data_IF_884944202300
#
_entry.id   IF_884944202300
#
_cell.length_a   1.000
_cell.length_b   1.000
_cell.length_c   1.000
_cell.angle_alpha   90.00
_cell.angle_beta   90.00
_cell.angle_gamma   90.00
#
_symmetry.space_group_name_H-M   'P 1'
#
loop_
_entity.id
_entity.type
_entity.pdbx_description
1 polymer ?
#
# COMPACT_ATOMS: atom_id res chain seq x y z
N UNK A 1 31.49 -10.00 36.03
CA UNK A 1 30.44 -10.97 35.32
C UNK A 1 30.04 -10.31 34.28
N UNK A 2 31.14 -11.25 32.59
CA UNK A 2 30.12 -11.07 31.76
C UNK A 2 28.68 -11.43 31.49
N UNK A 3 27.58 -10.56 31.30
CA UNK A 3 26.33 -11.19 30.57
C UNK A 3 26.10 -11.98 29.39
N UNK A 4 26.26 -13.02 29.53
CA UNK A 4 26.30 -13.90 28.34
C UNK A 4 24.99 -13.77 27.60
N UNK A 5 25.19 -13.06 26.79
CA UNK A 5 23.58 -12.52 26.01
C UNK A 5 23.79 -13.48 24.87
N UNK A 6 23.04 -14.13 25.11
CA UNK A 6 22.33 -15.86 24.20
C UNK A 6 22.36 -15.13 23.02
N UNK A 7 23.26 -14.96 21.87
CA UNK A 7 22.40 -14.72 20.55
C UNK A 7 22.05 -16.62 20.03
N UNK A 8 20.45 -15.93 19.93
CA UNK A 8 20.29 -17.61 18.44
C UNK A 8 20.59 -17.41 17.49
N UNK A 9 21.41 -18.58 17.47
CA UNK A 9 21.96 -18.97 16.04
C UNK A 9 20.74 -18.81 14.84
N UNK A 10 21.40 -18.19 13.67
CA UNK A 10 19.92 -18.69 12.74
C UNK A 10 20.14 -19.81 12.19
N UNK A 11 19.32 -20.79 12.83
CA UNK A 11 18.77 -21.90 12.32
C UNK A 11 18.08 -23.16 13.47
N UNK A 12 16.59 -22.50 12.76
CA UNK A 12 15.95 -23.87 13.73
C UNK A 12 14.50 -23.71 13.58
N UNK A 13 13.50 -24.40 12.90
CA UNK A 13 12.24 -24.65 12.66
C UNK A 13 11.40 -24.58 14.06
N UNK A 14 11.50 -23.78 14.67
CA UNK A 14 10.24 -23.41 15.94
C UNK A 14 9.90 -22.05 15.47
N UNK A 15 8.47 -23.30 15.23
CA UNK A 15 7.28 -22.01 15.20
C UNK A 15 7.44 -20.86 16.89
N UNK A 16 7.63 -19.70 16.39
CA UNK A 16 7.93 -18.97 17.84
C UNK A 16 6.68 -18.80 17.98
N UNK A 17 6.36 -18.96 19.23
CA UNK A 17 5.33 -19.19 20.41
C UNK A 17 4.64 -17.75 20.24
N UNK A 18 5.75 -16.72 20.96
CA UNK A 18 4.77 -15.35 20.12
C UNK A 18 3.91 -15.00 18.74
N UNK A 19 4.75 -15.92 17.59
CA UNK A 19 3.91 -15.82 16.12
C UNK A 19 2.42 -16.35 16.18
N UNK A 20 2.68 -17.72 16.93
CA UNK A 20 1.41 -18.72 17.17
C UNK A 20 0.51 -18.27 18.04
N UNK A 21 0.52 -17.43 19.52
CA UNK A 21 -0.21 -16.28 20.13
C UNK A 21 -0.68 -15.17 19.82
N UNK A 22 -0.23 -15.11 18.92
CA UNK A 22 -1.03 -13.70 18.10
C UNK A 22 -1.68 -14.13 17.02
N UNK A 23 -1.70 -14.65 16.25
CA UNK A 23 -2.14 -15.88 15.08
C UNK A 23 -3.41 -16.20 15.70
N UNK A 24 -3.58 -16.78 16.92
CA UNK A 24 -4.62 -17.58 17.59
C UNK A 24 -5.52 -16.19 18.13
N UNK A 25 -4.98 -15.55 18.74
CA UNK A 25 -6.04 -14.46 19.25
C UNK A 25 -6.48 -13.76 17.58
N UNK A 26 -6.12 -14.26 16.74
CA UNK A 26 -6.99 -12.64 16.22
C UNK A 26 -7.37 -13.68 15.07
N UNK A 27 -7.52 -14.78 14.94
CA UNK A 27 -8.07 -16.06 14.28
C UNK A 27 -9.94 -15.50 14.19
N UNK A 28 -10.01 -15.23 15.35
CA UNK A 28 -11.70 -14.86 15.12
C UNK A 28 -12.00 -13.91 14.46
N UNK A 29 -10.97 -13.01 13.73
CA UNK A 29 -11.59 -11.62 12.81
C UNK A 29 -11.22 -12.88 11.33
N UNK A 30 -10.52 -13.82 11.14
CA UNK A 30 -10.94 -13.74 9.55
C UNK A 30 -11.98 -14.34 8.58
N UNK A 31 -13.32 -14.70 9.92
CA UNK A 31 -14.35 -15.11 9.14
C UNK A 31 -15.44 -13.11 8.83
N UNK A 32 -14.61 -12.59 9.45
CA UNK A 32 -15.02 -10.71 9.54
C UNK A 32 -13.99 -10.10 7.73
N UNK A 33 -12.99 -10.34 8.16
CA UNK A 33 -12.10 -9.75 7.30
C UNK A 33 -10.95 -10.78 6.94
N UNK A 34 -11.02 -11.79 6.22
CA UNK A 34 -9.79 -12.28 6.00
C UNK A 34 -8.54 -12.07 5.06
N UNK A 35 -8.79 -11.38 4.14
CA UNK A 35 -7.80 -10.16 3.44
C UNK A 35 -7.23 -9.21 4.35
N UNK A 36 -7.91 -8.45 5.58
CA UNK A 36 -7.32 -7.99 6.58
C UNK A 36 -5.90 -8.99 7.44
N UNK A 37 -6.66 -10.10 8.04
CA UNK A 37 -6.30 -11.17 8.40
C UNK A 37 -4.64 -11.85 7.65
N UNK A 38 -5.06 -12.06 6.25
CA UNK A 38 -4.00 -12.75 5.53
C UNK A 38 -2.74 -11.39 5.34
N UNK A 39 -3.17 -10.29 5.50
CA UNK A 39 -2.17 -9.50 5.08
C UNK A 39 -1.48 -9.14 6.62
N UNK A 40 -1.82 -9.00 7.29
CA UNK A 40 -1.68 -8.58 8.69
C UNK A 40 -0.25 -10.14 9.63
N UNK A 41 -0.84 -11.07 8.90
CA UNK A 41 0.27 -12.37 9.77
C UNK A 41 0.61 -13.09 8.51
N UNK A 42 0.67 -12.71 7.32
CA UNK A 42 1.78 -13.27 6.21
C UNK A 42 2.47 -12.09 5.37
N UNK A 43 1.88 -10.72 5.50
CA UNK A 43 2.52 -9.72 5.07
C UNK A 43 3.68 -9.18 6.15
N UNK A 44 4.52 -8.09 5.53
CA UNK A 44 5.36 -7.74 6.51
C UNK A 44 4.57 -6.37 6.78
N UNK A 45 4.52 -6.21 8.37
CA UNK A 45 3.59 -4.77 8.95
C UNK A 45 3.94 -3.21 8.45
N UNK A 46 5.35 -2.97 8.49
CA UNK A 46 5.90 -2.14 8.05
C UNK A 46 5.88 -2.07 6.58
N UNK A 47 5.58 -2.64 5.70
CA UNK A 47 4.85 -2.68 4.17
C UNK A 47 3.78 -2.88 4.11
N UNK A 48 2.68 -2.84 4.97
CA UNK A 48 1.35 -2.73 4.33
C UNK A 48 0.38 -1.92 5.40
N UNK A 49 1.14 -1.63 6.51
CA UNK A 49 0.15 -0.86 7.47
C UNK A 49 0.82 0.59 7.81
N UNK A 50 1.71 1.14 7.09
CA UNK A 50 2.70 2.04 6.92
C UNK A 50 1.50 3.27 6.47
N UNK A 51 0.64 3.09 5.46
CA UNK A 51 -0.01 3.64 4.46
C UNK A 51 -1.17 3.02 4.13
N UNK A 52 -2.39 4.23 4.56
CA UNK A 52 -3.65 3.75 4.46
C UNK A 52 -4.08 3.26 2.88
N UNK A 53 -3.27 4.01 2.10
CA UNK A 53 -3.47 3.39 0.37
C UNK A 53 -3.04 1.97 0.06
N UNK A 54 -2.38 0.92 0.80
CA UNK A 54 -1.63 0.34 0.81
C UNK A 54 -2.58 -0.96 1.10
N UNK A 55 -3.35 -0.57 2.48
CA UNK A 55 -4.25 -1.33 2.85
C UNK A 55 -5.31 -1.51 1.68
N UNK A 56 -6.14 -0.08 1.84
CA UNK A 56 -7.30 0.53 1.05
C UNK A 56 -6.92 -0.53 -0.81
N UNK A 57 -5.94 -0.39 -1.06
CA UNK A 57 -5.66 -0.92 -2.47
C UNK A 57 -5.73 -2.18 -2.59
N UNK A 58 -5.23 -3.17 -1.71
CA UNK A 58 -5.22 -4.67 -1.45
C UNK A 58 -6.58 -5.14 -0.99
N UNK A 59 -7.89 -4.17 -0.26
CA UNK A 59 -9.05 -4.31 -0.46
C UNK A 59 -9.96 -3.81 -1.20
N UNK A 60 -9.76 -3.20 -2.36
CA UNK A 60 -10.29 -2.93 -3.29
C UNK A 60 -9.55 -3.34 -4.56
N UNK A 61 -8.93 -3.25 -4.95
CA UNK A 61 -8.19 -3.95 -5.63
C UNK A 61 -8.61 -5.05 -6.69
N UNK A 62 -8.45 -6.17 -6.16
CA UNK A 62 -9.45 -7.44 -6.00
C UNK A 62 -10.73 -7.27 -6.61
N UNK A 63 -11.58 -6.50 -5.81
CA UNK A 63 -12.90 -6.09 -5.83
C UNK A 63 -13.35 -5.26 -7.11
N UNK A 64 -12.38 -4.67 -7.84
CA UNK A 64 -12.15 -3.83 -8.85
C UNK A 64 -11.54 -4.43 -9.92
N UNK A 65 -10.88 -5.63 -10.00
CA UNK A 65 -10.36 -6.50 -11.26
C UNK A 65 -11.86 -7.84 -10.88
N UNK A 66 -12.11 -8.22 -10.02
CA UNK A 66 -13.39 -8.96 -10.56
C UNK A 66 -14.77 -8.39 -11.16
N UNK A 67 -14.82 -7.56 -10.22
CA UNK A 67 -16.59 -7.04 -10.75
C UNK A 67 -16.25 -6.61 -11.92
N UNK A 68 -15.21 -5.21 -12.59
CA UNK A 68 -15.04 -4.40 -13.85
C UNK A 68 -14.53 -4.99 -14.66
N UNK A 69 -14.43 -6.60 -14.44
CA UNK A 69 -13.65 -7.79 -15.85
C UNK A 69 -15.24 -8.01 -16.52
N UNK A 70 -15.97 -8.26 -15.55
CA UNK A 70 -17.37 -8.89 -15.76
C UNK A 70 -18.42 -7.47 -17.11
N UNK A 71 -17.86 -6.13 -16.64
CA UNK A 71 -18.60 -5.20 -17.38
C UNK A 71 -17.81 -5.31 -18.18
N UNK A 72 -16.76 -5.77 -18.73
CA UNK A 72 -15.82 -5.02 -19.94
C UNK A 72 -15.49 -6.41 -21.00
N UNK A 73 -15.48 -7.86 -20.56
CA UNK A 73 -15.19 -8.86 -21.26
C UNK A 73 -16.59 -9.96 -20.98
N UNK A 74 -16.66 -10.37 -22.15
CA UNK A 74 -17.48 -11.72 -22.21
C UNK A 74 -16.41 -12.91 -21.38
N UNK A 75 -15.50 -12.95 -21.58
CA UNK A 75 -14.20 -13.51 -21.24
C UNK A 75 -13.67 -13.12 -19.94
N UNK A 76 -14.43 -12.88 -18.77
CA UNK A 76 -14.10 -12.18 -17.56
C UNK A 76 -12.85 -12.77 -16.85
N UNK A 77 -13.24 -14.28 -16.68
CA UNK A 77 -11.92 -14.95 -15.99
C UNK A 77 -10.98 -14.80 -17.03
N UNK A 78 -10.82 -15.08 -17.96
CA UNK A 78 -9.31 -14.70 -19.03
C UNK A 78 -8.79 -13.29 -18.36
N UNK A 79 -9.67 -12.11 -18.41
CA UNK A 79 -9.44 -10.89 -17.83
C UNK A 79 -8.91 -10.67 -16.63
N UNK A 80 -9.65 -11.48 -15.55
CA UNK A 80 -9.03 -11.80 -14.16
C UNK A 80 -7.86 -12.14 -14.02
N UNK A 81 -7.68 -13.84 -15.03
CA UNK A 81 -6.28 -13.98 -14.78
C UNK A 81 -5.32 -13.15 -15.69
N UNK A 82 -5.53 -12.20 -16.08
CA UNK A 82 -4.44 -11.74 -16.64
C UNK A 82 -3.89 -10.66 -15.74
N UNK A 83 -5.08 -9.87 -14.71
CA UNK A 83 -4.16 -8.93 -14.04
C UNK A 83 -3.88 -9.66 -12.99
N UNK A 84 -4.73 -10.27 -12.42
CA UNK A 84 -3.56 -11.41 -11.41
C UNK A 84 -2.33 -11.85 -11.78
N UNK A 85 -2.23 -12.15 -12.79
CA UNK A 85 -0.51 -12.71 -13.73
C UNK A 85 0.18 -11.22 -13.32
N UNK A 86 -0.38 -10.34 -14.01
CA UNK A 86 0.46 -9.03 -13.74
C UNK A 86 0.75 -8.34 -12.93
N UNK A 87 -0.39 -8.25 -11.88
CA UNK A 87 0.23 -8.19 -10.25
C UNK A 87 1.25 -8.43 -9.99
N UNK A 88 1.20 -10.41 -10.17
CA UNK A 88 2.21 -11.26 -9.62
C UNK A 88 3.77 -11.26 -10.29
N UNK A 89 3.44 -11.01 -11.81
CA UNK A 89 4.90 -10.19 -12.63
C UNK A 89 5.38 -9.25 -11.68
N UNK A 90 4.67 -8.32 -12.00
CA UNK A 90 5.22 -6.81 -11.33
C UNK A 90 5.78 -7.11 -10.17
N UNK A 91 5.30 -7.93 -9.17
CA UNK A 91 5.82 -7.77 -7.64
C UNK A 91 7.01 -8.42 -7.78
N UNK A 92 7.12 -10.01 -9.06
CA UNK A 92 8.49 -10.55 -8.66
C UNK A 92 9.46 -9.97 -9.35
N UNK A 93 8.90 -9.12 -10.25
CA UNK A 93 9.89 -8.03 -11.20
C UNK A 93 10.53 -6.90 -10.51
N UNK A 94 9.46 -6.87 -9.24
CA UNK A 94 10.31 -5.54 -8.52
C UNK A 94 10.87 -6.03 -7.54
N UNK A 95 11.11 -7.44 -7.03
CA UNK A 95 12.06 -8.00 -6.22
C UNK A 95 13.50 -8.12 -6.60
N UNK A 96 13.67 -8.09 -8.21
CA UNK A 96 14.94 -8.14 -8.32
C UNK A 96 15.57 -6.60 -8.62
N UNK A 97 14.69 -5.59 -8.34
CA UNK A 97 15.29 -4.22 -7.93
C UNK A 97 15.23 -3.83 -7.03
N UNK A 98 16.38 -4.33 -6.05
CA UNK A 98 16.22 -3.81 -4.73
C UNK A 98 17.22 -2.46 -4.55
N UNK A 99 15.98 -1.69 -4.04
CA UNK A 99 16.65 -0.23 -3.65
C UNK A 99 16.70 -0.39 -2.01
N UNK A 100 17.60 0.34 -1.57
CA UNK A 100 18.36 -0.10 0.22
C UNK A 100 17.24 0.82 0.55
N UNK A 101 16.67 2.41 -0.03
CA UNK A 101 15.99 3.05 1.22
C UNK A 101 14.56 3.58 0.02
N UNK A 102 13.25 3.25 0.66
CA UNK A 102 12.04 4.48 -0.02
C UNK A 102 12.16 5.37 0.14
N UNK A 103 12.63 6.45 -1.42
CA UNK A 103 12.20 7.88 -1.55
C UNK A 103 11.03 8.01 -1.33
N UNK A 104 11.11 9.66 -0.89
CA UNK A 104 9.14 10.12 -0.87
C UNK A 104 9.36 10.78 -2.52
N UNK A 105 9.97 11.08 -3.27
CA UNK A 105 9.61 11.18 -4.69
C UNK A 105 8.96 10.21 -5.35
N UNK A 106 9.30 9.26 -5.09
CA UNK A 106 8.71 7.89 -5.43
C UNK A 106 7.28 7.64 -4.85
N UNK A 107 7.10 8.05 -3.63
CA UNK A 107 6.02 7.95 -3.24
C UNK A 107 4.68 8.93 -4.03
N UNK A 108 5.45 10.26 -3.73
CA UNK A 108 4.33 11.16 -4.57
C UNK A 108 3.78 10.33 -5.67
N UNK A 109 4.87 10.54 -6.57
CA UNK A 109 4.97 9.75 -8.07
C UNK A 109 4.01 8.73 -7.89
N UNK A 110 3.92 7.93 -7.34
CA UNK A 110 3.18 6.37 -7.13
C UNK A 110 1.60 6.59 -6.80
N UNK A 111 1.50 7.39 -5.86
CA UNK A 111 0.19 8.31 -5.25
C UNK A 111 0.08 8.59 -6.55
N UNK A 112 0.26 9.76 -6.97
CA UNK A 112 -0.61 10.72 -7.94
C UNK A 112 -1.10 9.71 -9.31
N UNK A 113 -0.01 9.07 -9.39
CA UNK A 113 -0.05 8.03 -10.90
C UNK A 113 -1.84 7.13 -10.38
N UNK A 114 -1.46 6.71 -8.63
CA UNK A 114 -2.81 5.86 -8.56
C UNK A 114 -4.29 6.77 -8.01
N UNK A 115 -3.63 7.76 -7.95
CA UNK A 115 -4.89 8.62 -7.82
C UNK A 115 -5.49 9.03 -9.79
N UNK A 116 -4.82 9.65 -10.61
CA UNK A 116 -4.78 9.44 -11.70
C UNK A 116 -5.73 8.54 -12.54
N UNK A 117 -4.95 7.11 -12.24
CA UNK A 117 -5.62 6.09 -12.59
C UNK A 117 -6.74 5.49 -12.33
N UNK A 118 -7.14 5.96 -11.11
CA UNK A 118 -8.55 5.90 -10.51
C UNK A 118 -10.00 6.64 -11.25
N UNK A 119 -9.60 8.10 -11.44
CA UNK A 119 -9.99 8.47 -12.29
C UNK A 119 -10.29 8.00 -13.90
N UNK A 120 -8.97 7.43 -14.43
CA UNK A 120 -9.39 7.33 -16.01
C UNK A 120 -9.99 5.55 -15.79
N UNK A 121 -10.31 5.00 -14.36
CA UNK A 121 -11.62 3.92 -14.24
C UNK A 121 -12.49 4.12 -14.64
N UNK A 122 -12.47 5.54 -13.43
CA UNK A 122 -14.14 5.82 -13.37
C UNK A 122 -14.88 6.35 -14.78
N UNK A 123 -13.63 6.88 -15.42
CA UNK A 123 -14.70 7.89 -16.88
C UNK A 123 -14.51 6.39 -17.80
N UNK A 124 -13.48 5.33 -17.77
CA UNK A 124 -13.79 4.05 -18.52
C UNK A 124 -15.23 3.60 -18.04
N UNK A 125 -15.35 3.73 -16.82
CA UNK A 125 -17.08 2.66 -16.42
C UNK A 125 -17.63 3.37 -17.15
N UNK A 126 -17.70 4.97 -17.04
CA UNK A 126 -19.45 5.52 -17.24
C UNK A 126 -19.47 5.95 -18.52
N UNK A 127 -18.19 5.87 -19.50
CA UNK A 127 -18.09 5.67 -21.30
C UNK A 127 -18.13 4.24 -21.49
N UNK A 128 -18.74 3.29 -20.90
CA UNK A 128 -18.50 1.59 -21.70
C UNK A 128 -19.46 1.55 -22.75
N UNK A 129 -20.46 1.84 -22.32
CA UNK A 129 -21.86 1.57 -22.85
C UNK A 129 -22.05 2.76 -23.86
N UNK A 130 -21.08 3.48 -24.29
CA UNK A 130 -21.47 4.84 -24.87
C UNK A 130 -20.61 4.24 -26.44
N UNK A 131 -21.66 4.51 -27.62
CA UNK A 131 -21.75 3.49 -29.13
C UNK A 131 -20.34 4.70 -29.62
N UNK A 132 -20.13 5.97 -29.13
CA UNK A 132 -18.48 6.47 -30.09
C UNK A 132 -17.37 6.02 -29.20
N UNK A 133 -17.47 5.74 -27.47
CA UNK A 133 -16.32 5.71 -27.23
C UNK A 133 -16.33 4.43 -26.20
N UNK A 134 -16.89 3.24 -26.71
CA UNK A 134 -16.66 1.74 -25.99
C UNK A 134 -15.42 0.66 -25.97
N UNK A 135 -14.78 1.54 -27.43
CA UNK A 135 -13.63 1.04 -27.69
C UNK A 135 -12.50 1.54 -26.45
N UNK A 136 -12.81 3.13 -27.00
CA UNK A 136 -11.50 3.75 -25.95
C UNK A 136 -11.74 3.27 -24.88
N UNK A 137 -12.86 3.19 -23.89
CA UNK A 137 -13.31 2.64 -22.84
C UNK A 137 -12.50 1.66 -22.51
N UNK A 138 -12.48 0.93 -23.43
CA UNK A 138 -12.30 -0.90 -22.59
C UNK A 138 -11.20 -0.70 -23.11
N UNK A 139 -10.12 0.00 -24.21
CA UNK A 139 -8.37 0.38 -23.91
C UNK A 139 -7.67 0.92 -22.73
N UNK A 140 -8.69 2.08 -21.87
CA UNK A 140 -8.77 2.97 -21.01
C UNK A 140 -8.25 2.02 -19.48
N UNK A 141 -9.78 1.17 -19.54
CA UNK A 141 -9.91 -0.04 -18.28
C UNK A 141 -8.66 -0.55 -18.54
N UNK A 142 -8.53 -1.70 -19.08
CA UNK A 142 -7.04 -2.08 -19.28
C UNK A 142 -5.59 -1.69 -18.90
N UNK A 143 -5.18 -0.51 -19.47
CA UNK A 143 -4.53 0.48 -19.22
C UNK A 143 -4.21 1.03 -17.75
N UNK A 144 -5.08 1.25 -17.46
CA UNK A 144 -5.55 1.85 -15.79
C UNK A 144 -5.29 0.84 -14.61
N UNK A 145 -6.11 -0.07 -15.13
CA UNK A 145 -5.54 -1.41 -14.18
C UNK A 145 -4.42 -1.67 -14.23
N UNK A 146 -3.65 -2.17 -15.35
CA UNK A 146 -2.09 -2.47 -15.12
C UNK A 146 -1.47 -0.89 -14.48
N UNK A 147 -1.47 -0.15 -15.07
CA UNK A 147 -0.88 1.46 -13.92
C UNK A 147 -1.03 1.29 -12.83
N UNK A 148 -2.32 1.03 -12.53
CA UNK A 148 -2.53 1.18 -11.01
C UNK A 148 -1.16 0.05 -10.24
N UNK A 149 -1.19 -0.89 -10.78
CA UNK A 149 -0.11 -1.57 -10.02
C UNK A 149 1.63 -1.15 -9.88
N UNK A 150 1.41 -0.88 -11.40
CA UNK A 150 2.83 -0.18 -11.62
C UNK A 150 2.99 0.91 -10.50
N UNK A 151 1.94 1.99 -10.12
CA UNK A 151 2.48 3.08 -9.47
C UNK A 151 2.26 2.65 -8.05
N UNK A 152 1.42 1.38 -7.37
CA UNK A 152 1.55 0.91 -6.44
C UNK A 152 3.11 0.49 -6.06
N UNK A 153 3.67 -0.02 -6.96
CA UNK A 153 4.89 -0.42 -6.78
C UNK A 153 6.02 0.47 -6.69
N UNK A 154 5.61 1.47 -6.91
CA UNK A 154 6.44 2.97 -7.14
C UNK A 154 6.11 3.31 -5.69
N UNK A 155 5.26 3.22 -5.49
CA UNK A 155 4.46 3.80 -3.78
C UNK A 155 5.61 3.25 -2.50
N UNK A 156 4.86 1.61 -3.08
CA UNK A 156 5.10 1.06 -1.58
C UNK A 156 6.60 0.69 -1.75
N UNK A 157 6.78 0.26 -0.36
CA UNK A 157 8.01 -0.32 0.31
C UNK A 157 8.16 -1.91 0.04
N UNK A 158 7.53 -2.50 -0.95
CA UNK A 158 7.91 -3.99 -0.92
C UNK A 158 9.23 -4.53 -0.93
N UNK A 159 10.33 -4.25 -1.43
CA UNK A 159 11.40 -4.42 -1.90
C UNK A 159 12.51 -3.72 -1.61
N UNK A 160 12.51 -2.47 -0.30
CA UNK A 160 13.26 -1.70 0.40
C UNK A 160 13.81 -2.46 1.50
N UNK A 161 14.91 -1.98 1.77
CA UNK A 161 15.57 -2.67 3.07
C UNK A 161 14.88 -1.66 4.62
N UNK A 162 14.81 -0.17 3.50
CA UNK A 162 14.49 0.93 5.22
C UNK A 162 12.90 1.40 3.89
N UNK A 163 12.16 1.88 5.05
CA UNK A 163 10.97 2.68 4.83
C UNK A 163 11.11 4.05 5.39
N UNK A 164 9.92 4.61 5.02
CA UNK A 164 9.81 6.18 5.19
C UNK A 164 8.72 5.71 6.16
N UNK A 165 8.67 6.17 6.99
CA UNK A 165 7.46 5.88 8.51
C UNK A 165 7.21 7.59 8.54
N UNK A 166 5.68 8.42 8.55
CA UNK A 166 5.21 9.73 8.56
C UNK A 166 5.09 9.45 10.45
N UNK A 167 5.00 10.82 10.79
CA UNK A 167 4.73 10.85 12.55
C UNK A 167 3.10 10.61 12.75
N UNK A 168 2.93 9.35 12.95
CA UNK A 168 1.61 9.13 13.37
C UNK A 168 0.41 9.87 14.09
N UNK A 169 1.26 10.24 15.00
CA UNK A 169 0.79 11.48 15.64
C UNK A 169 0.27 13.20 14.73
N UNK A 170 0.80 13.21 14.11
CA UNK A 170 0.52 14.26 12.74
C UNK A 170 -0.21 13.56 11.42
N UNK A 171 -0.57 12.45 11.81
CA UNK A 171 -1.97 11.81 10.52
C UNK A 171 -3.22 12.41 10.41
N UNK A 172 -3.02 12.79 9.57
CA UNK A 172 -4.99 13.49 9.25
C UNK A 172 -5.59 12.78 9.68
N UNK A 173 -5.35 11.33 10.12
CA UNK A 173 -6.79 10.16 10.53
C UNK A 173 -6.04 9.87 11.79
N UNK A 174 -6.23 9.71 13.08
CA UNK A 174 -5.89 8.90 14.10
C UNK A 174 -6.69 8.11 14.45
N UNK A 175 -7.87 7.64 13.70
CA UNK A 175 -8.93 6.79 13.87
C UNK A 175 -9.07 5.85 12.92
N UNK A 176 -8.02 4.87 12.79
CA UNK A 176 -8.07 3.70 12.22
C UNK A 176 -9.90 2.95 11.88
N UNK A 177 -10.29 3.18 12.82
CA UNK A 177 -10.97 2.00 13.46
C UNK A 177 -12.81 3.32 11.79
N UNK A 178 -12.78 4.01 11.84
CA UNK A 178 -13.55 4.75 11.78
C UNK A 178 -13.42 4.14 9.58
N UNK A 179 -11.99 4.27 9.05
CA UNK A 179 -11.66 3.55 7.81
C UNK A 179 -12.55 1.86 7.73
N UNK A 180 -12.35 1.31 9.00
CA UNK A 180 -12.94 0.06 8.60
C UNK A 180 -14.35 -0.25 8.16
N UNK A 181 -15.16 1.04 9.24
CA UNK A 181 -16.65 0.92 9.25
C UNK A 181 -16.54 2.04 7.38
N UNK A 182 -16.02 2.62 7.47
CA UNK A 182 -16.05 3.03 5.78
C UNK A 182 -15.78 2.17 4.27
N UNK A 183 -15.17 1.56 4.71
CA UNK A 183 -14.25 0.69 3.75
C UNK A 183 -15.86 -0.74 3.96
N UNK A 184 -16.52 -1.05 5.19
CA UNK A 184 -17.81 -1.67 4.98
C UNK A 184 -18.54 -1.21 4.50
N UNK A 185 -19.25 0.01 4.79
CA UNK A 185 -19.91 0.81 3.78
C UNK A 185 -19.93 0.98 2.72
N UNK A 186 -18.89 0.97 1.93
CA UNK A 186 -18.49 1.11 0.73
C UNK A 186 -19.14 -0.72 -0.27
N UNK A 187 -18.31 -1.52 0.55
CA UNK A 187 -18.75 -3.00 0.32
C UNK A 187 -20.41 -3.14 0.05
N UNK A 188 -21.37 -2.82 1.13
CA UNK A 188 -22.64 -2.99 1.37
C UNK A 188 -23.19 -2.46 0.10
N UNK A 189 -22.59 -0.94 -0.69
CA UNK A 189 -23.64 -0.05 -1.80
C UNK A 189 -23.11 -0.54 -2.67
N UNK A 190 -22.20 -1.22 -3.37
CA UNK A 190 -22.04 -1.88 -4.83
C UNK A 190 -22.10 -0.93 -5.90
N UNK A 191 -21.43 0.00 -5.77
CA UNK A 191 -21.07 0.82 -7.40
C UNK A 191 -19.83 0.96 -7.28
N UNK A 192 -19.73 0.15 -8.64
CA UNK A 192 -17.85 0.19 -9.17
C UNK A 192 -17.11 1.37 -9.42
N UNK A 193 -17.60 2.71 -9.23
CA UNK A 193 -17.51 3.82 -9.71
C UNK A 193 -17.12 4.66 -8.16
N UNK A 194 -18.20 3.78 -7.10
CA UNK A 194 -17.82 4.52 -5.53
C UNK A 194 -16.75 3.85 -4.56
N UNK A 195 -16.42 2.18 -5.22
CA UNK A 195 -15.34 1.26 -4.40
C UNK A 195 -13.90 2.28 -4.91
N UNK A 196 -13.98 2.66 -6.03
CA UNK A 196 -12.98 3.71 -6.39
C UNK A 196 -12.90 5.26 -6.30
N UNK A 197 -13.82 5.67 -6.19
CA UNK A 197 -13.75 6.85 -6.00
C UNK A 197 -12.94 6.89 -4.10
N UNK A 198 -13.86 5.89 -3.21
CA UNK A 198 -13.36 5.41 -2.25
C UNK A 198 -11.69 5.25 -2.29
N UNK A 199 -11.57 4.30 -3.05
CA UNK A 199 -10.02 4.39 -2.84
C UNK A 199 -9.27 5.51 -3.73
N UNK A 200 -9.57 6.23 -4.08
CA UNK A 200 -9.27 7.71 -4.65
C UNK A 200 -9.00 8.71 -3.60
N UNK A 201 -9.98 8.70 -3.13
CA UNK A 201 -9.73 9.68 -1.74
C UNK A 201 -8.72 9.23 -0.65
N UNK A 202 -8.37 7.90 -0.60
CA UNK A 202 -7.29 7.53 0.34
C UNK A 202 -6.16 7.30 -0.10
N UNK A 203 -5.75 7.34 -1.79
CA UNK A 203 -4.79 8.33 -2.29
C UNK A 203 -4.05 9.45 -2.20
N UNK A 204 -5.29 10.37 -2.49
CA UNK A 204 -5.24 11.76 -1.92
C UNK A 204 -4.92 12.07 -1.09
N UNK A 205 -4.93 11.45 0.11
CA UNK A 205 -5.06 11.68 1.87
C UNK A 205 -3.74 11.54 1.77
N UNK A 206 -2.86 10.11 1.83
CA UNK A 206 -1.71 10.00 1.81
C UNK A 206 -0.84 10.88 0.84
N UNK A 207 -1.18 11.25 -0.16
CA UNK A 207 -0.40 12.12 -1.05
C UNK A 207 0.04 13.31 -0.71
N UNK A 208 -1.38 14.27 -0.05
CA UNK A 208 -1.61 15.13 0.58
C UNK A 208 -0.34 15.24 1.43
N UNK A 209 -0.82 14.53 2.93
CA UNK A 209 0.53 13.82 3.73
C UNK A 209 1.53 13.97 3.45
N UNK A 210 2.34 13.01 2.35
CA UNK A 210 3.81 13.21 2.64
C UNK A 210 3.60 14.71 1.59
N UNK A 211 3.24 15.48 0.87
CA UNK A 211 3.57 16.61 0.11
C UNK A 211 3.68 17.75 1.58
N UNK A 212 2.91 17.56 2.56
CA UNK A 212 2.12 18.31 3.98
C UNK A 212 3.39 18.49 4.95
N UNK A 213 3.98 16.93 5.29
CA UNK A 213 5.13 16.62 6.33
C UNK A 213 6.25 17.53 6.31
N UNK A 214 6.59 17.62 7.20
CA UNK A 214 7.71 18.59 7.63
C UNK A 214 9.30 17.56 8.37
N UNK A 215 8.97 16.52 8.69
CA UNK A 215 9.74 15.58 9.07
C UNK A 215 8.95 14.37 9.23
N UNK A 216 10.25 13.72 8.71
CA UNK A 216 9.80 11.94 8.52
C UNK A 216 11.20 11.07 9.06
N UNK A 217 10.78 9.55 9.50
CA UNK A 217 11.33 8.90 10.05
C UNK A 217 12.07 7.87 8.86
N UNK A 218 13.38 7.34 8.44
CA UNK A 218 13.84 5.86 7.91
C UNK A 218 13.78 5.19 9.18
N UNK A 219 12.80 3.80 8.79
CA UNK A 219 13.05 2.77 9.45
C UNK A 219 13.42 1.25 9.01
N UNK A 220 14.01 0.58 9.52
CA UNK A 220 14.02 -0.95 8.79
C UNK A 220 12.54 -1.26 9.02
N UNK A 221 12.70 -2.54 8.01
CA UNK A 221 11.38 -3.26 8.28
C UNK A 221 11.42 -4.20 8.93
N UNK A 222 10.52 -4.47 9.65
CA UNK A 222 9.99 -5.33 10.14
C UNK A 222 8.84 -6.26 9.98
N UNK A 223 8.11 -6.97 10.44
CA UNK A 223 7.40 -8.07 9.54
C UNK A 223 5.95 -8.17 10.69
N UNK A 224 6.52 -8.09 11.96
CA UNK A 224 5.33 -8.03 13.33
C UNK A 224 5.55 -6.53 14.39
N UNK A 225 4.53 -5.92 14.58
CA UNK A 225 4.38 -4.71 15.35
C UNK A 225 5.46 -4.70 16.47
N UNK A 226 5.63 -5.59 17.15
CA UNK A 226 6.21 -5.96 18.53
C UNK A 226 7.40 -6.36 18.16
N UNK A 227 8.14 -6.41 16.87
CA UNK A 227 9.59 -7.08 16.67
C UNK A 227 10.16 -5.38 16.60
N UNK A 228 9.86 -4.24 16.43
CA UNK A 228 10.15 -3.10 16.52
C UNK A 228 10.76 -2.82 17.61
N UNK A 229 12.40 -2.00 17.91
CA UNK A 229 12.85 -1.96 18.87
C UNK A 229 13.60 -0.36 18.31
N UNK A 230 13.30 0.61 18.60
CA UNK A 230 13.59 2.35 18.36
C UNK A 230 15.20 2.32 18.44
N UNK A 231 15.61 1.62 19.19
CA UNK A 231 17.01 2.15 19.81
C UNK A 231 18.10 1.35 17.96
N UNK A 232 17.43 0.51 18.05
CA UNK A 232 18.09 -0.58 16.56
C UNK A 232 17.82 -0.26 15.07
N UNK A 233 16.42 0.13 15.15
CA UNK A 233 15.69 0.14 14.17
C UNK A 233 15.29 1.43 13.26
N UNK A 234 15.51 2.38 13.98
CA UNK A 234 15.64 4.03 13.38
C UNK A 234 16.57 3.91 13.06
N UNK A 235 16.96 4.32 11.56
CA UNK A 235 18.27 4.46 10.83
C UNK A 235 18.49 6.08 10.65
N UNK A 236 17.30 7.20 10.49
CA UNK A 236 17.58 8.87 10.53
C UNK A 236 16.22 9.63 10.85
N UNK A 237 15.93 10.20 11.58
CA UNK A 237 15.21 11.09 11.22
C UNK A 237 16.06 12.50 9.99
N UNK A 238 14.65 12.88 9.52
CA UNK A 238 14.67 13.85 8.37
C UNK A 238 13.97 14.81 8.85
N UNK A 239 14.69 16.49 9.11
CA UNK A 239 14.17 17.25 8.90
C UNK A 239 14.04 18.21 7.57
N UNK A 240 12.87 18.53 7.05
CA UNK A 240 12.80 19.52 6.23
C UNK A 240 12.65 20.59 5.89
N UNK A 241 13.50 21.40 5.90
CA UNK A 241 13.68 22.87 6.33
C UNK A 241 13.09 23.39 5.07
N UNK A 242 13.16 23.56 4.43
CA UNK A 242 12.64 24.07 2.74
C UNK A 242 12.32 23.07 1.92
N UNK A 243 10.77 23.48 1.53
CA UNK A 243 9.79 23.16 0.58
C UNK A 243 10.00 24.44 -0.64
N UNK A 244 10.71 23.75 -1.91
CA UNK A 244 10.36 24.87 -3.24
C UNK A 244 9.78 23.67 -3.95
N UNK A 245 8.67 23.80 -4.21
CA UNK A 245 7.88 23.34 -5.22
C UNK A 245 8.16 23.63 -6.29
N UNK A 246 9.05 22.85 -7.20
CA UNK A 246 9.74 23.69 -8.49
C UNK A 246 11.06 23.31 -8.49
N UNK A 247 12.45 23.40 -6.97
CA UNK A 247 12.91 23.46 -7.46
C UNK A 247 14.01 21.93 -7.31
N UNK A 248 14.72 21.65 -7.42
CA UNK A 248 15.80 20.35 -6.94
C UNK A 248 15.99 20.78 -5.70
N UNK A 249 15.90 21.68 -4.75
CA UNK A 249 16.60 21.97 -3.72
C UNK A 249 16.05 21.77 -2.54
N UNK A 250 15.40 20.96 -2.19
CA UNK A 250 15.27 20.43 -0.48
C UNK A 250 16.63 20.80 0.37
N UNK A 251 16.13 21.34 1.16
CA UNK A 251 17.28 21.13 2.40
C UNK A 251 17.08 20.32 3.32
N UNK A 252 17.76 19.39 3.19
CA UNK A 252 17.28 18.13 4.39
C UNK A 252 18.59 18.17 5.54
N UNK A 253 17.80 18.08 6.67
CA UNK A 253 18.93 18.09 7.73
C UNK A 253 18.57 16.41 8.39
N UNK A 254 19.82 16.31 8.50
CA UNK A 254 20.16 14.69 8.90
C UNK A 254 20.86 14.78 10.34
N UNK A 255 19.40 13.87 10.73
CA UNK A 255 20.03 13.76 12.65
C UNK A 255 19.82 11.92 12.58
N UNK A 256 21.24 11.65 12.98
CA UNK A 256 21.85 10.07 13.54
C UNK A 256 21.09 10.56 15.06
N UNK A 257 20.32 9.09 14.86
CA UNK A 257 19.71 8.73 16.20
C UNK A 257 20.86 8.51 17.48
#
# INVERSE_FOLDING_TARGET
MLKRIDRPSPKNTVFDKRKLKYLLNDLWKFPFSPLYFCLKHFASYSTIFTFTSNIVFWHTYPLICFLTSFLYSRDAVLVIIFHSWSLIMNMIASWHNERTIQKIKHMQFGLFGMVLMSWCLILAIITKDSEKYWKVSQVVYYISSYLMIVFLLIFASYHTEYHVKLDDDKSPYVERNLFILAVGIAHVYWLECLIILFASFFYSIDLYWILTMNSYTIQKHYHYEWQFEPEEDIYYNVIITSKHFWKNDETTEWSFV
#
